data_IF_242330342055
#
_entry.id   IF_242330342055
#
_cell.length_a   1.000
_cell.length_b   1.000
_cell.length_c   1.000
_cell.angle_alpha   90.00
_cell.angle_beta   90.00
_cell.angle_gamma   90.00
#
_symmetry.space_group_name_H-M   'P 1'
#
loop_
_entity.id
_entity.type
_entity.pdbx_description
1 polymer ?
#
# COMPACT_ATOMS: atom_id res chain seq x y z
N UNK A 1 -33.65 57.63 -38.85
CA UNK A 1 -33.63 56.02 -38.59
C UNK A 1 -31.87 56.51 -38.70
N UNK A 2 -30.95 56.30 -37.37
CA UNK A 2 -30.55 55.72 -36.92
C UNK A 2 -29.29 54.78 -37.50
N UNK A 3 -28.10 55.16 -36.79
CA UNK A 3 -26.27 54.82 -36.55
C UNK A 3 -26.39 53.42 -36.78
N UNK A 4 -25.06 53.18 -37.29
CA UNK A 4 -24.10 51.86 -36.64
C UNK A 4 -22.75 52.36 -38.06
N UNK A 5 -21.98 52.75 -37.85
CA UNK A 5 -20.40 52.79 -38.39
C UNK A 5 -19.98 51.71 -37.24
N UNK A 6 -19.91 50.34 -38.16
CA UNK A 6 -19.07 49.55 -36.93
C UNK A 6 -17.59 49.27 -36.96
N UNK A 7 -16.63 50.10 -36.19
CA UNK A 7 -15.38 50.01 -36.35
C UNK A 7 -14.42 48.75 -35.61
N UNK A 8 -13.87 48.23 -36.51
CA UNK A 8 -12.98 47.27 -36.10
C UNK A 8 -12.44 47.89 -35.00
N UNK A 9 -12.15 47.67 -33.74
CA UNK A 9 -11.40 47.99 -32.69
C UNK A 9 -10.58 46.61 -32.22
N UNK A 10 -9.55 46.51 -32.73
CA UNK A 10 -8.27 45.87 -32.74
C UNK A 10 -8.26 45.63 -31.05
N UNK A 11 -8.59 44.44 -30.55
CA UNK A 11 -8.56 44.28 -28.93
C UNK A 11 -7.24 43.48 -28.76
N UNK A 12 -6.07 44.61 -28.51
CA UNK A 12 -4.77 43.76 -28.49
C UNK A 12 -4.96 43.60 -26.75
N UNK A 13 -5.29 42.60 -25.90
CA UNK A 13 -5.45 42.84 -24.62
C UNK A 13 -5.13 41.05 -24.26
N UNK A 14 -4.40 41.01 -23.49
CA UNK A 14 -3.89 40.03 -22.22
C UNK A 14 -3.67 38.06 -22.70
N UNK A 15 -2.96 37.94 -23.41
CA UNK A 15 -2.23 36.27 -23.55
C UNK A 15 -0.92 36.30 -22.57
N UNK A 16 -0.99 36.41 -21.01
CA UNK A 16 -0.38 36.31 -20.58
C UNK A 16 -1.00 36.13 -18.80
N UNK A 17 -1.23 34.56 -19.09
CA UNK A 17 -1.78 33.86 -17.78
C UNK A 17 -1.76 32.58 -18.00
N UNK A 18 -0.57 32.18 -18.56
CA UNK A 18 -0.43 30.56 -18.75
C UNK A 18 0.95 30.19 -18.07
N UNK A 19 0.48 30.44 -16.24
CA UNK A 19 1.67 29.49 -15.70
C UNK A 19 1.03 29.68 -13.77
N UNK A 20 -0.18 29.66 -13.64
CA UNK A 20 -0.74 29.46 -12.46
C UNK A 20 -1.78 28.84 -12.10
N UNK A 21 -2.36 27.54 -12.15
CA UNK A 21 -3.16 26.78 -11.97
C UNK A 21 -2.46 25.47 -11.45
N UNK A 22 -2.71 25.10 -10.30
CA UNK A 22 -2.48 23.58 -9.66
C UNK A 22 -1.79 22.90 -9.36
N UNK A 23 -0.44 23.17 -8.87
CA UNK A 23 -0.04 23.04 -7.31
C UNK A 23 -1.11 22.62 -6.75
N UNK A 24 -1.89 21.61 -6.77
CA UNK A 24 -2.34 20.77 -5.98
C UNK A 24 -1.24 19.91 -5.16
N UNK A 25 -1.35 20.39 -3.78
CA UNK A 25 -0.57 19.62 -2.46
C UNK A 25 -1.04 18.36 -2.50
N UNK A 26 -0.27 17.13 -2.84
CA UNK A 26 -0.07 16.11 -2.48
C UNK A 26 -1.28 15.42 -1.41
N UNK A 27 -2.44 14.95 -1.57
CA UNK A 27 -3.22 14.70 -0.48
C UNK A 27 -2.43 14.37 0.73
N UNK A 28 -3.22 14.72 2.14
CA UNK A 28 -2.09 14.63 3.02
C UNK A 28 -2.00 13.08 3.64
N UNK A 29 -0.36 13.11 3.65
CA UNK A 29 0.17 11.77 3.86
C UNK A 29 -0.89 11.38 5.17
N UNK A 30 -1.12 9.46 4.88
CA UNK A 30 -1.73 8.92 6.04
C UNK A 30 -0.84 8.66 7.22
N UNK A 31 -0.95 9.50 8.64
CA UNK A 31 -0.02 10.01 9.49
C UNK A 31 -0.42 8.15 9.83
N UNK A 32 0.55 7.39 9.81
CA UNK A 32 0.57 6.21 10.81
C UNK A 32 0.67 6.26 12.20
N UNK A 33 -0.68 5.64 12.76
CA UNK A 33 -0.65 6.85 14.21
C UNK A 33 0.48 6.10 14.97
N UNK A 34 0.70 7.53 16.26
CA UNK A 34 2.48 7.50 16.47
C UNK A 34 1.96 6.25 17.50
N UNK A 35 2.84 5.42 17.70
CA UNK A 35 3.09 4.32 18.82
C UNK A 35 3.82 5.11 20.03
N UNK A 36 4.15 6.30 20.02
CA UNK A 36 4.83 6.77 21.31
C UNK A 36 4.35 8.20 21.42
N UNK A 37 2.77 8.13 20.77
CA UNK A 37 2.08 9.86 21.40
C UNK A 37 1.63 9.41 22.71
N UNK A 38 1.52 10.35 23.89
CA UNK A 38 1.29 10.22 24.78
C UNK A 38 0.03 9.68 25.02
N UNK A 39 -0.95 9.56 23.81
CA UNK A 39 -2.39 9.32 24.37
C UNK A 39 -2.02 7.47 23.95
N UNK A 40 -1.33 6.96 22.61
CA UNK A 40 -0.71 5.80 22.86
C UNK A 40 0.28 5.37 23.97
N UNK A 41 0.79 5.77 24.21
CA UNK A 41 2.06 5.22 25.73
C UNK A 41 0.48 5.24 26.85
N UNK A 42 0.08 6.28 27.23
CA UNK A 42 -1.21 5.97 28.38
C UNK A 42 -2.24 4.50 28.32
N UNK A 43 -2.41 4.24 26.75
CA UNK A 43 -2.88 3.46 26.46
C UNK A 43 -2.39 1.99 26.17
N UNK A 44 -0.99 1.67 26.59
CA UNK A 44 -0.25 0.69 26.52
C UNK A 44 0.01 0.54 28.53
N UNK A 45 0.22 1.49 29.11
CA UNK A 45 0.43 1.74 30.35
C UNK A 45 -0.83 1.04 31.06
N UNK A 46 -2.11 1.88 30.92
CA UNK A 46 -2.97 1.21 31.31
C UNK A 46 -3.32 -0.55 30.64
N UNK A 47 -3.30 -0.71 29.33
CA UNK A 47 -3.36 -1.84 29.53
C UNK A 47 -2.05 -3.48 29.96
N UNK A 48 -1.05 -3.25 29.82
CA UNK A 48 -0.32 -3.57 30.61
C UNK A 48 -0.26 -3.58 31.91
N UNK A 49 -0.16 -2.39 32.32
CA UNK A 49 0.51 -1.99 33.59
C UNK A 49 -0.77 -2.13 34.87
N UNK A 50 -2.09 -2.11 34.62
CA UNK A 50 -3.44 -2.83 35.44
C UNK A 50 -2.75 -3.81 35.24
N UNK A 51 -3.24 -4.68 34.47
CA UNK A 51 -2.83 -6.55 34.77
C UNK A 51 -1.34 -6.98 35.86
N UNK A 52 -0.44 -6.15 35.58
CA UNK A 52 0.67 -6.57 35.87
C UNK A 52 0.99 -5.84 37.54
N UNK A 53 0.09 -4.72 37.93
CA UNK A 53 -0.22 -4.23 38.88
C UNK A 53 -0.99 -5.06 39.65
N UNK A 54 -2.21 -5.55 38.91
CA UNK A 54 -3.15 -6.87 39.63
C UNK A 54 -2.41 -8.35 40.06
N UNK A 55 -1.15 -8.70 39.30
CA UNK A 55 -0.35 -9.53 39.91
C UNK A 55 0.41 -9.05 40.92
N UNK A 56 0.82 -8.43 40.72
CA UNK A 56 2.09 -7.99 41.79
C UNK A 56 1.39 -7.52 43.20
N UNK A 57 0.16 -6.95 43.34
CA UNK A 57 -0.54 -6.72 44.52
C UNK A 57 -1.46 -8.34 45.07
N UNK A 58 -1.70 -9.13 43.65
CA UNK A 58 -2.30 -10.69 44.32
C UNK A 58 -1.17 -11.75 44.69
N UNK A 59 -0.01 -11.77 44.14
CA UNK A 59 1.13 -12.05 44.92
C UNK A 59 1.47 -11.64 45.78
N UNK A 60 2.09 -10.27 46.21
CA UNK A 60 2.26 -9.56 47.48
C UNK A 60 1.09 -9.99 48.51
N UNK A 61 0.15 -9.70 48.30
CA UNK A 61 -1.38 -10.40 49.70
C UNK A 61 -0.71 -11.78 49.49
N UNK A 62 -0.66 -12.90 48.60
CA UNK A 62 -0.60 -14.61 49.28
C UNK A 62 0.75 -14.28 49.58
N UNK A 63 1.93 -13.69 49.32
CA UNK A 63 2.99 -13.67 49.91
C UNK A 63 3.25 -12.47 51.32
N UNK A 64 2.27 -12.53 51.85
CA UNK A 64 2.11 -12.11 53.42
C UNK A 64 1.98 -13.12 53.98
N UNK A 65 0.30 -13.78 53.50
CA UNK A 65 -0.05 -14.94 54.58
C UNK A 65 0.64 -16.23 54.95
N UNK A 66 1.76 -16.65 54.02
CA UNK A 66 2.13 -17.78 53.94
C UNK A 66 3.34 -17.53 54.67
N UNK A 67 3.89 -18.44 55.38
CA UNK A 67 5.37 -18.70 56.62
C UNK A 67 6.42 -18.88 55.71
N UNK A 68 6.44 -20.11 54.52
CA UNK A 68 7.46 -20.70 54.38
C UNK A 68 8.17 -19.81 53.46
N UNK A 69 9.28 -19.41 53.25
CA UNK A 69 10.78 -18.21 52.82
C UNK A 69 10.70 -18.81 51.25
N UNK A 70 10.39 -19.66 51.05
CA UNK A 70 10.88 -20.27 49.68
C UNK A 70 9.63 -20.08 48.84
N UNK A 71 8.62 -20.15 49.54
CA UNK A 71 7.25 -19.73 48.54
C UNK A 71 6.73 -18.22 48.82
N UNK A 72 8.15 -17.43 49.71
CA UNK A 72 7.52 -16.32 49.44
C UNK A 72 8.77 -15.64 48.44
N UNK A 73 9.57 -16.24 48.29
CA UNK A 73 10.49 -15.54 47.59
C UNK A 73 9.88 -15.75 45.74
N UNK A 74 8.80 -17.15 45.67
CA UNK A 74 8.69 -17.53 44.17
C UNK A 74 7.78 -16.72 43.57
N UNK A 75 6.91 -16.13 44.81
CA UNK A 75 5.51 -15.15 44.78
C UNK A 75 6.14 -13.84 44.47
N UNK A 76 7.07 -13.44 44.74
CA UNK A 76 7.80 -12.06 44.16
C UNK A 76 8.48 -12.14 43.12
N UNK A 77 9.38 -13.54 42.77
CA UNK A 77 10.12 -13.37 41.90
C UNK A 77 9.32 -13.69 40.72
N UNK A 78 8.23 -13.97 40.70
CA UNK A 78 6.78 -14.39 39.06
C UNK A 78 6.57 -12.85 39.02
N UNK A 79 6.20 -11.97 39.27
CA UNK A 79 5.87 -10.62 39.09
C UNK A 79 6.91 -9.48 39.16
N UNK A 80 8.36 -9.90 39.50
CA UNK A 80 9.05 -9.08 39.17
C UNK A 80 9.88 -9.57 37.21
N UNK A 81 9.95 -11.12 37.11
CA UNK A 81 10.34 -11.10 36.37
C UNK A 81 9.59 -11.12 35.07
N UNK A 82 8.09 -10.97 35.09
CA UNK A 82 7.17 -10.21 34.20
C UNK A 82 7.55 -9.14 33.69
N UNK A 83 7.86 -8.17 34.78
CA UNK A 83 7.91 -7.11 34.95
C UNK A 83 9.29 -6.05 34.11
N UNK A 84 10.24 -7.46 34.12
CA UNK A 84 11.78 -7.37 33.39
C UNK A 84 11.39 -7.46 31.77
N UNK A 85 10.67 -8.27 31.46
CA UNK A 85 10.32 -8.58 30.01
C UNK A 85 9.27 -7.76 29.99
N UNK A 86 8.27 -7.40 30.39
CA UNK A 86 7.45 -6.53 29.90
C UNK A 86 8.28 -5.15 29.47
N UNK A 87 9.11 -4.51 30.78
CA UNK A 87 10.46 -3.62 30.71
C UNK A 87 10.92 -3.86 28.88
N UNK A 88 11.29 -5.07 28.98
CA UNK A 88 12.17 -5.35 27.50
C UNK A 88 11.66 -5.16 26.48
N UNK A 89 10.26 -5.72 26.25
CA UNK A 89 8.87 -5.49 24.88
C UNK A 89 8.90 -4.29 24.65
N UNK A 90 9.10 -3.49 25.91
CA UNK A 90 8.48 -1.85 25.79
C UNK A 90 9.95 -1.06 25.04
N UNK A 91 11.12 -1.52 25.88
CA UNK A 91 12.44 -1.01 25.16
C UNK A 91 12.43 -1.47 23.34
N UNK A 92 12.58 -2.44 23.17
CA UNK A 92 12.20 -3.07 21.27
C UNK A 92 11.40 -2.08 20.68
N UNK A 93 9.97 -2.11 21.27
CA UNK A 93 9.38 -1.87 20.64
C UNK A 93 9.78 -0.21 20.49
N UNK A 94 9.71 0.62 21.34
CA UNK A 94 10.30 2.07 21.12
C UNK A 94 11.69 1.97 20.61
N UNK A 95 12.43 1.10 20.06
CA UNK A 95 13.37 0.94 19.31
C UNK A 95 13.00 0.74 18.08
N UNK A 96 12.35 0.11 17.49
CA UNK A 96 11.61 0.05 16.41
C UNK A 96 10.85 0.58 15.61
N UNK A 97 9.81 1.54 16.62
CA UNK A 97 9.28 2.74 16.28
C UNK A 97 10.30 3.72 15.71
N UNK A 98 11.41 3.87 16.12
CA UNK A 98 12.34 5.27 15.67
C UNK A 98 13.10 4.86 14.74
N UNK A 99 13.40 3.68 14.10
CA UNK A 99 13.64 3.26 12.97
C UNK A 99 12.59 3.01 12.04
N UNK A 100 11.41 2.73 11.98
CA UNK A 100 10.37 3.02 11.00
C UNK A 100 9.92 4.59 11.21
N UNK A 101 9.97 5.48 12.35
CA UNK A 101 10.53 6.74 11.57
C UNK A 101 11.51 7.71 10.89
N UNK A 102 12.87 6.77 10.96
CA UNK A 102 13.95 7.46 10.44
C UNK A 102 13.77 6.98 9.00
N UNK A 103 13.23 5.82 8.69
CA UNK A 103 12.92 5.61 7.25
C UNK A 103 11.82 6.72 6.62
N UNK A 104 10.78 6.55 7.65
CA UNK A 104 9.77 7.51 7.04
C UNK A 104 10.04 9.02 6.86
N UNK A 105 11.11 9.63 8.00
CA UNK A 105 11.81 10.69 7.71
C UNK A 105 12.72 11.04 5.93
N UNK A 106 13.15 10.03 5.94
CA UNK A 106 14.03 10.22 4.82
C UNK A 106 13.34 9.92 3.57
N UNK A 107 12.45 9.23 3.65
CA UNK A 107 10.97 9.14 2.46
C UNK A 107 10.21 10.14 2.39
N UNK A 108 10.41 10.83 3.14
CA UNK A 108 9.66 12.44 3.43
C UNK A 108 10.09 13.02 2.62
N UNK A 109 11.18 13.32 2.58
CA UNK A 109 12.21 14.50 1.96
C UNK A 109 12.19 14.11 0.25
N UNK A 110 11.94 13.24 -0.59
CA UNK A 110 12.25 12.56 -1.74
C UNK A 110 11.20 13.45 -2.59
N UNK A 111 11.61 14.23 -3.51
CA UNK A 111 10.76 15.09 -4.46
C UNK A 111 11.46 14.51 -5.71
N UNK A 112 12.61 15.31 -5.67
CA UNK A 112 13.31 14.42 -6.67
C UNK A 112 13.94 13.56 -7.61
N UNK A 113 14.74 13.30 -8.18
CA UNK A 113 14.87 11.88 -8.75
C UNK A 113 16.36 11.77 -7.96
N UNK A 114 17.14 12.75 -7.94
CA UNK A 114 18.45 12.77 -7.54
C UNK A 114 18.29 12.99 -5.44
N UNK A 115 17.24 13.40 -5.13
CA UNK A 115 16.99 13.09 -3.59
C UNK A 115 16.74 11.96 -3.56
N UNK A 116 16.13 11.02 -4.26
CA UNK A 116 15.99 9.66 -4.92
C UNK A 116 17.01 8.98 -4.02
N UNK A 117 18.12 9.22 -5.47
CA UNK A 117 19.78 8.71 -5.25
C UNK A 117 19.90 8.73 -3.80
N UNK A 118 20.01 9.94 -3.08
CA UNK A 118 20.23 10.24 -1.49
C UNK A 118 19.67 9.49 -0.64
N UNK A 119 18.19 9.23 -0.64
CA UNK A 119 17.79 8.59 0.35
C UNK A 119 17.95 7.26 0.18
N UNK A 120 17.96 6.55 -1.28
CA UNK A 120 18.81 5.27 -1.58
C UNK A 120 19.78 4.89 -0.42
N UNK A 121 20.86 6.15 -0.54
CA UNK A 121 22.03 5.75 -0.03
C UNK A 121 22.31 5.64 1.21
N UNK A 122 21.48 6.92 1.93
CA UNK A 122 21.37 6.85 3.63
C UNK A 122 20.26 5.77 3.66
N UNK A 123 19.62 4.90 3.30
CA UNK A 123 18.61 3.88 3.49
C UNK A 123 20.24 2.98 3.66
N UNK A 124 21.17 2.91 2.87
CA UNK A 124 21.78 1.77 2.56
C UNK A 124 23.02 2.17 3.95
N UNK A 125 23.42 3.47 4.50
CA UNK A 125 24.67 3.70 5.03
C UNK A 125 24.07 3.55 6.77
N UNK A 126 23.05 4.27 6.90
CA UNK A 126 22.13 4.08 8.51
C UNK A 126 21.55 3.21 8.71
N UNK A 127 21.59 2.21 7.95
CA UNK A 127 20.64 0.92 8.88
C UNK A 127 21.19 -0.45 8.33
N UNK A 128 20.57 -1.43 9.18
CA UNK A 128 21.36 -2.66 8.97
C UNK A 128 21.63 -3.19 7.56
N UNK A 129 22.42 -4.08 6.79
CA UNK A 129 22.26 -4.43 5.33
C UNK A 129 20.83 -5.26 5.32
N UNK A 130 20.51 -6.07 6.07
CA UNK A 130 18.95 -6.69 6.64
C UNK A 130 18.15 -6.53 6.94
N UNK A 131 17.90 -4.86 7.12
CA UNK A 131 16.92 -4.26 7.98
C UNK A 131 15.45 -4.31 6.68
N UNK A 132 14.12 -4.88 7.11
CA UNK A 132 13.16 -4.82 6.41
C UNK A 132 12.82 -3.45 6.39
N UNK A 133 12.40 -2.54 7.09
CA UNK A 133 11.81 -1.37 7.29
C UNK A 133 12.48 -0.76 5.72
N UNK A 134 14.34 -0.85 6.23
CA UNK A 134 15.22 -0.42 4.93
C UNK A 134 14.47 -0.58 3.42
N UNK A 135 14.79 -2.05 3.86
CA UNK A 135 14.37 -2.61 2.00
C UNK A 135 13.56 -2.44 1.54
N UNK A 136 12.28 -2.27 1.92
CA UNK A 136 10.92 -2.26 1.61
C UNK A 136 10.92 -0.60 1.20
N UNK A 137 11.60 0.56 1.84
CA UNK A 137 12.14 1.71 1.80
C UNK A 137 12.45 1.78 0.05
N UNK A 138 13.99 1.22 0.38
CA UNK A 138 14.57 1.40 -0.36
C UNK A 138 13.64 0.57 -2.11
N UNK A 139 13.08 -0.45 -2.11
CA UNK A 139 12.67 -0.97 -2.86
C UNK A 139 11.37 -0.31 -3.58
N UNK A 140 10.47 0.46 -2.74
CA UNK A 140 9.80 1.57 -3.14
C UNK A 140 9.82 2.79 -3.96
N UNK A 141 11.20 3.46 -3.41
CA UNK A 141 12.32 4.43 -4.05
C UNK A 141 12.15 3.99 -5.18
N UNK A 142 13.06 2.55 -5.60
CA UNK A 142 13.90 1.70 -7.03
C UNK A 142 13.02 1.47 -7.81
N UNK A 143 11.44 0.98 -7.37
CA UNK A 143 10.29 0.46 -8.29
C UNK A 143 10.09 1.69 -9.08
N UNK A 144 10.05 2.94 -8.79
CA UNK A 144 9.87 4.01 -9.94
C UNK A 144 11.04 4.26 -11.23
N UNK A 145 12.42 3.46 -11.15
CA UNK A 145 13.31 3.74 -11.85
C UNK A 145 13.57 2.24 -12.68
N UNK A 146 13.51 1.16 -11.75
CA UNK A 146 13.43 -0.27 -12.37
C UNK A 146 13.18 -0.99 -11.28
N UNK A 147 12.09 -1.83 -12.01
CA UNK A 147 10.78 -2.91 -10.97
C UNK A 147 11.88 -3.63 -10.73
N UNK A 148 12.97 -4.45 -11.69
CA UNK A 148 13.59 -5.77 -11.31
C UNK A 148 14.72 -5.03 -10.10
N UNK A 149 15.39 -3.75 -10.13
CA UNK A 149 16.24 -3.46 -9.37
C UNK A 149 15.05 -3.38 -7.95
N UNK A 150 13.91 -3.26 -7.88
CA UNK A 150 13.57 -2.95 -6.77
C UNK A 150 12.79 -5.04 -6.45
N UNK A 151 12.76 -5.62 -7.04
CA UNK A 151 12.45 -7.07 -6.62
C UNK A 151 13.98 -7.37 -6.28
N UNK A 152 14.74 -7.53 -6.68
CA UNK A 152 16.09 -7.85 -6.37
C UNK A 152 16.60 -7.49 -4.87
N UNK A 153 16.10 -6.05 -4.16
CA UNK A 153 16.04 -5.41 -3.41
C UNK A 153 15.26 -6.09 -2.07
N UNK A 154 14.34 -6.59 -2.21
CA UNK A 154 12.99 -7.32 -1.64
C UNK A 154 13.31 -8.61 -1.17
N UNK A 155 14.17 -9.27 -2.32
CA UNK A 155 14.70 -10.64 -1.81
C UNK A 155 15.74 -10.56 -1.14
N UNK A 156 16.58 -9.45 -0.90
CA UNK A 156 17.56 -9.62 0.16
C UNK A 156 17.11 -9.60 1.67
N UNK A 157 15.29 -9.47 1.94
CA UNK A 157 14.85 -9.83 2.92
C UNK A 157 14.37 -11.85 3.08
N UNK A 158 15.20 -12.07 4.21
CA UNK A 158 14.89 -13.19 4.60
C UNK A 158 14.00 -13.62 5.25
N UNK A 159 12.66 -14.17 4.66
CA UNK A 159 11.64 -14.92 4.64
C UNK A 159 11.24 -15.27 6.14
N UNK A 160 12.24 -16.67 6.54
CA UNK A 160 12.64 -17.20 7.43
C UNK A 160 12.89 -16.36 8.76
N UNK A 161 13.71 -15.49 8.83
CA UNK A 161 13.90 -14.71 9.89
C UNK A 161 13.07 -13.54 10.06
N UNK A 162 12.27 -13.20 9.43
CA UNK A 162 11.72 -11.94 10.28
C UNK A 162 9.82 -12.24 10.29
N UNK A 163 8.53 -11.41 11.18
CA UNK A 163 7.60 -11.78 11.67
C UNK A 163 6.93 -12.60 10.29
N UNK A 164 6.10 -13.47 10.13
CA UNK A 164 5.05 -14.12 8.97
C UNK A 164 4.38 -12.97 8.43
N UNK A 165 3.87 -12.27 8.92
CA UNK A 165 3.17 -10.53 8.77
C UNK A 165 3.74 -9.74 7.44
N UNK A 166 5.24 -9.38 8.06
CA UNK A 166 6.50 -9.09 7.46
C UNK A 166 6.49 -9.50 6.04
N UNK A 167 6.62 -10.81 6.26
CA UNK A 167 6.91 -11.62 5.53
C UNK A 167 6.14 -11.91 4.16
N UNK A 168 5.31 -11.89 4.51
CA UNK A 168 3.31 -12.09 3.47
C UNK A 168 3.86 -10.46 3.10
N UNK A 169 3.96 -9.15 3.53
CA UNK A 169 4.03 -7.81 3.18
C UNK A 169 5.13 -8.36 1.32
N UNK A 170 6.30 -9.20 2.02
CA UNK A 170 7.65 -9.32 1.11
C UNK A 170 6.85 -9.75 0.17
N UNK A 171 6.46 -10.89 0.26
CA UNK A 171 5.78 -11.45 -0.51
C UNK A 171 4.50 -10.91 -1.46
N UNK A 172 3.91 -10.14 -1.06
CA UNK A 172 2.73 -9.31 -1.64
C UNK A 172 3.37 -8.04 -2.52
N UNK A 173 4.51 -7.87 -2.07
CA UNK A 173 5.30 -6.55 -2.86
C UNK A 173 5.87 -7.48 -4.06
N UNK A 174 6.71 -8.60 -3.65
CA UNK A 174 7.33 -9.01 -4.97
C UNK A 174 6.33 -9.29 -5.99
N UNK A 175 5.09 -10.31 -5.27
CA UNK A 175 4.43 -10.36 -6.55
C UNK A 175 3.97 -9.14 -7.09
N UNK A 176 3.22 -8.12 -6.58
CA UNK A 176 3.10 -7.05 -7.44
C UNK A 176 3.83 -6.69 -8.58
N UNK A 177 5.34 -6.68 -8.34
CA UNK A 177 6.24 -6.35 -9.71
C UNK A 177 5.99 -7.15 -10.29
N UNK A 178 6.01 -8.50 -10.33
CA UNK A 178 6.06 -10.03 -11.03
C UNK A 178 4.73 -9.57 -11.66
N UNK A 179 3.67 -9.03 -11.17
CA UNK A 179 2.21 -8.83 -11.68
C UNK A 179 2.47 -7.68 -12.96
N UNK A 180 3.28 -6.51 -12.49
CA UNK A 180 3.45 -5.65 -13.38
C UNK A 180 4.47 -5.83 -14.75
N UNK A 181 5.28 -6.59 -14.28
CA UNK A 181 5.93 -7.45 -15.42
C UNK A 181 5.54 -8.17 -16.12
N UNK A 182 4.18 -8.75 -16.10
CA UNK A 182 3.18 -9.55 -16.53
C UNK A 182 3.89 -11.61 -16.36
N UNK A 183 4.78 -11.70 -15.60
CA UNK A 183 5.26 -13.13 -14.88
C UNK A 183 4.29 -13.73 -13.84
N UNK A 184 3.48 -14.20 -14.33
CA UNK A 184 2.22 -14.37 -13.36
C UNK A 184 2.37 -16.09 -12.82
N UNK A 185 3.40 -16.39 -13.64
CA UNK A 185 3.66 -18.29 -12.40
C UNK A 185 4.51 -17.39 -11.41
N UNK A 186 5.72 -16.58 -11.17
CA UNK A 186 6.30 -16.33 -10.12
C UNK A 186 5.18 -15.10 -9.14
N UNK A 187 4.63 -14.53 -9.57
CA UNK A 187 3.64 -13.85 -8.67
C UNK A 187 2.90 -14.77 -8.28
N UNK A 188 2.32 -16.03 -8.66
CA UNK A 188 1.45 -17.01 -7.92
C UNK A 188 2.21 -17.69 -6.89
N UNK A 189 3.40 -18.44 -7.21
CA UNK A 189 4.32 -19.21 -6.22
C UNK A 189 4.86 -18.00 -5.12
N UNK A 190 4.48 -16.79 -5.01
CA UNK A 190 4.49 -15.78 -3.56
C UNK A 190 3.36 -15.51 -3.09
N UNK A 191 2.22 -15.49 -4.05
CA UNK A 191 0.65 -15.21 -3.28
C UNK A 191 -0.23 -16.26 -2.10
N UNK A 192 0.56 -17.59 -2.85
CA UNK A 192 0.06 -18.97 -2.53
C UNK A 192 0.75 -18.88 -0.69
N UNK A 193 1.83 -18.69 -0.63
CA UNK A 193 2.23 -18.35 0.89
C UNK A 193 1.36 -16.99 1.88
N UNK A 194 0.49 -16.31 1.42
CA UNK A 194 0.40 -15.56 2.05
C UNK A 194 -1.20 -15.43 2.47
N UNK A 195 -0.98 -15.23 4.01
CA UNK A 195 -2.00 -15.78 4.96
C UNK A 195 -3.16 -14.05 5.63
N UNK A 196 -3.64 -13.85 4.55
CA UNK A 196 -4.29 -12.61 5.23
C UNK A 196 -5.04 -12.56 6.79
N UNK A 197 -5.11 -13.91 7.16
CA UNK A 197 -5.82 -13.56 8.55
C UNK A 197 -4.67 -13.08 9.88
N UNK A 198 -3.14 -12.95 9.07
CA UNK A 198 -2.31 -12.24 10.17
C UNK A 198 -2.54 -10.85 9.95
N UNK A 199 -2.68 -9.73 9.59
CA UNK A 199 -3.01 -9.00 8.78
C UNK A 199 -4.14 -8.16 9.67
N UNK A 200 -4.36 -7.43 10.42
CA UNK A 200 -5.19 -6.73 11.47
C UNK A 200 -5.84 -5.61 10.98
N UNK A 201 -4.68 -4.92 10.51
CA UNK A 201 -5.00 -3.34 9.87
C UNK A 201 -5.83 -3.87 8.06
N UNK A 202 -6.88 -3.37 7.95
CA UNK A 202 -7.73 -3.59 7.26
C UNK A 202 -7.16 -3.39 5.74
N UNK A 203 -6.57 -2.12 5.65
CA UNK A 203 -6.31 -1.40 4.11
C UNK A 203 -4.79 -2.27 3.88
N UNK A 204 -3.88 -2.84 4.58
CA UNK A 204 -2.97 -3.75 4.20
C UNK A 204 -2.96 -4.99 4.08
N UNK A 205 -4.69 -5.44 4.84
CA UNK A 205 -5.31 -6.49 4.27
C UNK A 205 -6.01 -6.53 2.82
N UNK A 206 -6.38 -5.80 2.93
CA UNK A 206 -7.34 -5.42 1.67
C UNK A 206 -5.78 -5.00 0.14
N UNK A 207 -5.18 -4.55 0.51
CA UNK A 207 -4.54 -4.25 -0.29
C UNK A 207 -3.61 -5.81 -0.87
N UNK A 208 -2.95 -6.62 0.49
CA UNK A 208 -2.78 -7.97 -0.14
C UNK A 208 -3.79 -9.08 -0.97
N UNK A 209 -5.04 -8.76 -0.09
CA UNK A 209 -5.84 -9.53 -1.05
C UNK A 209 -6.25 -9.26 -2.27
N UNK A 210 -5.95 -7.98 -2.95
CA UNK A 210 -6.12 -7.47 -4.03
C UNK A 210 -4.98 -7.82 -5.14
N UNK A 211 -3.23 -8.26 -4.65
CA UNK A 211 -2.45 -8.48 -4.98
C UNK A 211 -2.83 -10.36 -5.22
N UNK A 212 -3.11 -10.91 -4.13
CA UNK A 212 -3.35 -12.36 -4.15
C UNK A 212 -4.26 -13.02 -5.46
N UNK A 213 -5.56 -11.85 -5.28
CA UNK A 213 -7.19 -12.06 -6.43
C UNK A 213 -6.22 -11.85 -7.37
N UNK A 214 -5.55 -10.88 -7.91
CA UNK A 214 -4.76 -10.43 -9.33
C UNK A 214 -3.80 -11.67 -9.81
N UNK A 215 -3.04 -12.06 -8.77
CA UNK A 215 -2.38 -13.22 -9.40
C UNK A 215 -3.47 -14.60 -9.54
N UNK A 216 -4.15 -14.76 -8.73
CA UNK A 216 -4.91 -15.66 -8.65
C UNK A 216 -5.80 -16.00 -10.25
N UNK A 217 -6.15 -15.18 -10.02
CA UNK A 217 -6.91 -14.67 -11.18
C UNK A 217 -6.85 -15.31 -12.49
N UNK A 218 -5.29 -14.42 -12.93
CA UNK A 218 -4.31 -14.45 -14.36
C UNK A 218 -3.20 -16.22 -14.02
N UNK A 219 -4.09 -17.10 -13.23
CA UNK A 219 -3.47 -18.15 -12.74
C UNK A 219 -4.85 -19.13 -12.90
N UNK A 220 -5.80 -18.73 -13.48
CA UNK A 220 -6.48 -20.14 -13.04
C UNK A 220 -7.55 -20.04 -12.15
N UNK A 221 -7.02 -19.55 -11.18
CA UNK A 221 -8.20 -19.65 -9.92
C UNK A 221 -9.09 -17.93 -9.39
N UNK A 222 -9.88 -18.36 -10.82
CA UNK A 222 -10.57 -16.62 -10.67
C UNK A 222 -11.45 -16.61 -9.66
N UNK A 223 -12.26 -17.93 -9.49
CA UNK A 223 -13.41 -17.93 -8.61
C UNK A 223 -13.01 -17.42 -7.00
N UNK A 224 -11.79 -18.06 -6.71
CA UNK A 224 -11.39 -17.75 -5.39
C UNK A 224 -10.78 -16.62 -5.14
N UNK A 225 -10.25 -15.79 -6.27
CA UNK A 225 -9.88 -14.09 -6.83
C UNK A 225 -11.41 -13.45 -6.28
N UNK A 226 -12.24 -13.41 -6.86
CA UNK A 226 -14.10 -12.73 -6.72
C UNK A 226 -14.13 -12.81 -5.33
N UNK A 227 -14.35 -14.78 -5.10
CA UNK A 227 -14.61 -14.60 -3.38
C UNK A 227 -13.69 -13.57 -2.50
N UNK A 228 -12.50 -13.68 -2.60
CA UNK A 228 -11.48 -13.25 -1.88
C UNK A 228 -12.25 -11.47 -1.57
N UNK A 229 -11.99 -11.41 -3.01
CA UNK A 229 -12.66 -9.59 -3.26
C UNK A 229 -13.90 -9.54 -2.69
N UNK A 230 -14.32 -10.03 -2.54
CA UNK A 230 -15.64 -9.45 -2.20
C UNK A 230 -16.12 -9.46 -0.63
N UNK A 231 -14.98 -9.74 -0.16
CA UNK A 231 -15.20 -9.55 1.62
C UNK A 231 -14.58 -7.97 1.35
N UNK A 232 -14.26 -7.01 1.21
CA UNK A 232 -14.05 -6.02 0.92
C UNK A 232 -14.51 -4.96 -0.11
N UNK A 233 -15.16 -4.12 1.04
CA UNK A 233 -16.11 -2.94 0.43
C UNK A 233 -15.01 -2.26 0.00
N UNK A 234 -14.80 -1.94 -1.28
CA UNK A 234 -13.88 -1.57 -2.19
C UNK A 234 -14.56 0.51 -2.15
N UNK A 235 -15.44 1.04 -1.88
CA UNK A 235 -15.85 2.11 -1.46
C UNK A 235 -15.54 2.75 -0.05
N UNK A 236 -15.45 1.68 0.67
CA UNK A 236 -15.18 2.02 2.35
C UNK A 236 -13.75 3.28 2.24
N UNK A 237 -14.31 4.24 2.96
CA UNK A 237 -13.13 5.47 3.15
C UNK A 237 -11.98 5.00 3.64
N UNK A 238 -11.87 3.82 4.42
CA UNK A 238 -10.41 2.99 4.82
C UNK A 238 -9.70 2.79 3.30
N UNK A 239 -10.29 2.57 2.88
CA UNK A 239 -9.35 2.04 1.33
C UNK A 239 -9.16 3.13 0.08
N UNK A 240 -9.69 4.15 0.49
CA UNK A 240 -9.59 4.87 -0.35
C UNK A 240 -8.15 5.33 -1.08
N UNK A 241 -7.00 5.20 -0.70
CA UNK A 241 -5.46 5.24 -1.01
C UNK A 241 -5.21 3.75 -1.93
N UNK A 242 -6.32 2.67 -1.86
CA UNK A 242 -5.58 1.33 -2.48
C UNK A 242 -6.96 1.31 -3.73
N UNK A 243 -7.90 2.28 -3.60
CA UNK A 243 -9.23 1.91 -4.21
C UNK A 243 -8.74 1.58 -6.04
N UNK A 244 -7.66 2.03 -6.48
CA UNK A 244 -7.57 1.79 -8.08
C UNK A 244 -6.95 0.42 -8.10
N UNK A 245 -6.25 -0.45 -6.72
CA UNK A 245 -5.38 -1.49 -7.11
C UNK A 245 -6.67 -2.58 -6.76
N UNK A 246 -7.66 -2.22 -6.00
CA UNK A 246 -8.88 -3.06 -6.05
C UNK A 246 -9.69 -3.08 -6.99
N UNK A 247 -10.15 -2.00 -7.97
CA UNK A 247 -10.56 -2.28 -8.58
C UNK A 247 -9.92 -2.85 -9.90
N UNK A 248 -8.52 -2.47 -10.12
CA UNK A 248 -7.71 -3.57 -11.19
C UNK A 248 -7.93 -5.21 -10.91
N UNK A 249 -7.43 -5.37 -9.91
CA UNK A 249 -8.11 -6.46 -9.24
C UNK A 249 -9.49 -7.53 -9.43
N UNK A 250 -10.39 -6.22 -9.38
CA UNK A 250 -11.43 -7.11 -9.33
C UNK A 250 -11.72 -7.04 -10.86
N UNK A 251 -11.51 -6.51 -12.17
CA UNK A 251 -11.27 -6.15 -13.59
C UNK A 251 -10.74 -7.34 -13.80
N UNK A 252 -9.48 -7.82 -13.22
CA UNK A 252 -8.79 -9.03 -13.86
C UNK A 252 -9.80 -10.60 -13.57
N UNK A 253 -10.18 -10.19 -12.33
CA UNK A 253 -11.06 -11.86 -11.37
C UNK A 253 -12.08 -11.77 -12.07
N UNK A 254 -13.38 -10.62 -12.51
CA UNK A 254 -14.47 -10.56 -13.70
C UNK A 254 -13.68 -10.76 -15.19
N UNK A 255 -12.83 -10.75 -15.82
CA UNK A 255 -12.24 -11.36 -16.61
C UNK A 255 -12.31 -12.59 -16.67
N UNK A 256 -11.71 -12.86 -15.93
CA UNK A 256 -10.99 -14.55 -15.63
C UNK A 256 -12.41 -15.53 -15.79
N UNK A 257 -13.53 -14.99 -14.96
CA UNK A 257 -14.86 -16.09 -14.91
C UNK A 257 -16.06 -15.23 -15.91
N UNK A 258 -15.50 -14.16 -16.76
CA UNK A 258 -16.47 -14.38 -18.12
C UNK A 258 -17.35 -12.98 -17.31
N UNK A 259 -17.21 -12.59 -16.44
CA UNK A 259 -18.17 -11.70 -16.07
C UNK A 259 -17.78 -10.24 -16.94
N UNK A 260 -18.42 -9.65 -17.71
CA UNK A 260 -18.61 -8.92 -18.56
C UNK A 260 -19.28 -7.23 -17.99
N UNK A 261 -20.15 -7.56 -17.02
CA UNK A 261 -21.01 -6.42 -15.80
C UNK A 261 -19.93 -6.18 -15.28
N UNK A 262 -19.07 -7.04 -14.55
CA UNK A 262 -18.41 -6.91 -13.24
C UNK A 262 -16.87 -5.89 -14.27
N UNK A 263 -16.36 -6.59 -15.17
CA UNK A 263 -15.35 -5.69 -16.17
C UNK A 263 -15.72 -4.16 -16.19
N UNK A 264 -16.75 -4.02 -17.23
CA UNK A 264 -17.60 -2.73 -17.04
C UNK A 264 -17.58 -1.82 -15.99
N UNK A 265 -17.98 -2.51 -14.77
CA UNK A 265 -17.95 -2.16 -13.69
C UNK A 265 -17.16 -1.07 -12.98
N UNK A 266 -15.90 -2.21 -12.88
CA UNK A 266 -14.67 -2.27 -12.52
C UNK A 266 -13.82 -1.13 -13.06
N UNK A 267 -14.06 -0.91 -14.34
CA UNK A 267 -12.86 -0.10 -15.50
C UNK A 267 -13.65 1.14 -15.48
N UNK A 268 -15.40 1.16 -14.97
CA UNK A 268 -15.66 2.53 -15.23
C UNK A 268 -15.71 3.44 -13.68
N UNK A 269 -15.61 2.48 -12.53
CA UNK A 269 -14.90 2.74 -11.26
C UNK A 269 -13.69 3.37 -11.47
N UNK A 270 -12.38 2.70 -11.96
CA UNK A 270 -11.22 2.87 -12.03
C UNK A 270 -11.00 4.46 -12.82
N UNK A 271 -11.97 4.65 -14.35
CA UNK A 271 -11.77 6.02 -15.31
C UNK A 271 -12.17 6.91 -14.44
N UNK A 272 -13.48 6.80 -13.86
CA UNK A 272 -13.40 8.17 -12.73
C UNK A 272 -12.27 8.58 -11.97
N UNK A 273 -11.94 7.89 -11.46
CA UNK A 273 -10.63 8.28 -10.40
C UNK A 273 -9.54 9.29 -11.37
N UNK A 274 -8.92 7.85 -12.29
CA UNK A 274 -8.50 9.11 -13.51
C UNK A 274 -8.23 7.86 -14.72
N UNK A 275 -8.45 8.39 -16.27
CA UNK A 275 -8.67 7.60 -17.13
C UNK A 275 -7.78 7.25 -17.62
N UNK A 276 -6.59 7.54 -17.43
CA UNK A 276 -4.91 7.19 -17.52
C UNK A 276 -4.39 5.80 -17.03
N UNK A 277 -5.12 5.42 -15.77
CA UNK A 277 -5.14 3.74 -15.32
C UNK A 277 -5.83 2.90 -16.35
N UNK A 278 -6.66 3.23 -16.97
CA UNK A 278 -6.85 2.17 -18.33
C UNK A 278 -6.09 1.51 -18.72
N UNK A 279 -4.76 2.69 -19.21
CA UNK A 279 -3.85 2.16 -19.73
C UNK A 279 -2.98 0.73 -19.63
N UNK A 280 -3.37 0.33 -18.30
CA UNK A 280 -2.24 -0.64 -17.42
C UNK A 280 -2.94 -1.79 -18.28
N UNK A 281 -3.96 -1.74 -18.91
CA UNK A 281 -4.57 -2.93 -19.44
C UNK A 281 -4.16 -2.98 -20.89
N UNK A 282 -3.68 -2.12 -21.55
CA UNK A 282 -3.20 -2.32 -23.16
C UNK A 282 -2.23 -2.77 -23.52
N UNK A 283 -1.52 -3.69 -22.20
CA UNK A 283 -0.26 -4.60 -22.30
C UNK A 283 -0.25 -5.41 -22.65
N UNK A 284 0.31 -6.32 -23.42
CA UNK A 284 0.20 -7.53 -24.64
C UNK A 284 0.01 -8.87 -23.80
N UNK A 285 -0.29 -8.85 -22.39
CA UNK A 285 0.01 -9.94 -21.51
C UNK A 285 -1.20 -9.61 -20.46
N UNK A 286 -2.45 -8.63 -21.09
CA UNK A 286 -3.76 -8.38 -20.61
C UNK A 286 -4.36 -9.23 -21.21
N UNK A 287 -5.71 -9.76 -20.38
CA UNK A 287 -6.88 -10.72 -21.10
C UNK A 287 -7.20 -9.75 -22.20
N UNK A 288 -7.80 -10.21 -22.98
CA UNK A 288 -8.44 -10.19 -23.88
C UNK A 288 -9.69 -8.95 -24.03
N UNK A 289 -10.66 -10.07 -23.54
CA UNK A 289 -11.83 -8.95 -23.27
C UNK A 289 -11.81 -8.16 -22.17
N UNK A 290 -10.58 -7.97 -20.98
CA UNK A 290 -10.49 -6.92 -20.36
C UNK A 290 -9.69 -5.66 -21.22
N UNK A 291 -8.63 -6.08 -22.11
CA UNK A 291 -8.40 -5.45 -23.07
C UNK A 291 -9.36 -4.74 -24.27
N UNK A 292 -10.20 -5.36 -24.38
CA UNK A 292 -11.21 -4.72 -25.37
C UNK A 292 -12.16 -3.51 -24.78
N UNK A 293 -12.97 -3.85 -23.60
CA UNK A 293 -13.90 -3.05 -22.37
C UNK A 293 -12.89 -1.64 -22.40
N UNK A 294 -11.83 -2.19 -21.69
CA UNK A 294 -10.51 -1.23 -21.65
C UNK A 294 -10.67 -0.30 -22.21
N UNK A 295 -10.38 -0.44 -23.85
CA UNK A 295 -9.66 0.57 -24.97
C UNK A 295 -11.42 1.41 -25.15
N UNK A 296 -12.34 0.37 -25.04
CA UNK A 296 -13.62 1.30 -25.60
C UNK A 296 -13.80 2.50 -24.69
N UNK A 297 -13.44 2.11 -23.40
CA UNK A 297 -14.03 3.14 -22.36
C UNK A 297 -12.65 4.21 -22.52
N UNK A 298 -11.64 3.60 -23.09
CA UNK A 298 -10.35 4.68 -22.68
C UNK A 298 -11.00 5.65 -24.39
N UNK A 299 -11.26 5.52 -25.30
CA UNK A 299 -11.90 6.15 -26.57
C UNK A 299 -12.62 6.84 -26.02
N UNK A 300 -13.96 6.33 -25.50
CA UNK A 300 -14.78 7.15 -24.88
C UNK A 300 -14.37 8.44 -24.02
N UNK A 301 -13.70 8.26 -23.37
CA UNK A 301 -12.84 9.33 -22.47
C UNK A 301 -12.34 10.57 -22.92
N UNK A 302 -12.18 10.57 -24.33
CA UNK A 302 -11.65 11.99 -25.33
C UNK A 302 -9.58 11.84 -24.66
N UNK A 303 -9.34 10.62 -23.93
CA UNK A 303 -8.15 11.14 -23.29
C UNK A 303 -6.90 10.32 -24.62
N UNK A 304 -7.65 9.29 -25.61
CA UNK A 304 -7.15 9.23 -26.78
C UNK A 304 -7.14 9.66 -28.11
N UNK A 305 -6.37 10.56 -28.28
CA UNK A 305 -6.28 11.36 -29.22
C UNK A 305 -6.87 11.33 -30.44
N UNK A 306 -8.09 11.27 -31.36
CA UNK A 306 -9.23 10.58 -32.50
C UNK A 306 -8.13 10.91 -33.72
N UNK A 307 -7.38 9.23 -34.10
CA UNK A 307 -6.88 9.88 -35.58
C UNK A 307 -8.31 10.22 -36.28
N UNK A 308 -7.59 11.23 -36.99
CA UNK A 308 -8.14 12.13 -37.76
C UNK A 308 -7.88 11.67 -39.09
N UNK A 309 -8.63 10.94 -39.68
CA UNK A 309 -9.04 10.12 -40.55
C UNK A 309 -8.99 10.99 -41.92
N UNK A 310 -8.54 11.98 -42.49
CA UNK A 310 -8.80 12.84 -43.69
C UNK A 310 -8.97 12.19 -44.60
N UNK A 311 -9.97 11.89 -45.23
CA UNK A 311 -10.57 11.30 -46.39
C UNK A 311 -10.51 11.87 -47.32
N UNK A 312 -9.01 12.15 -47.65
CA UNK A 312 -9.17 12.41 -49.42
C UNK A 312 -10.07 12.13 -50.34
N UNK A 313 -11.18 12.90 -50.79
CA UNK A 313 -12.32 12.32 -51.25
C UNK A 313 -11.47 12.40 -52.49
N UNK A 314 -11.53 11.28 -53.45
CA UNK A 314 -11.01 11.14 -54.48
C UNK A 314 -11.77 12.11 -55.70
N UNK A 315 -11.40 12.94 -56.06
CA UNK A 315 -11.50 14.13 -56.94
C UNK A 315 -12.11 13.16 -58.83
#
# INVERSE_FOLDING_TARGET
>A
MAKGTRKIRRTQETRDDGDRKSKKPLAPKPQLPDPLSGTALRGILLRLGLPLLAVWMLCGFIASLVYSTTVKTVLIAIPAVLTVLAIGLVVWAVRQAKKARGVAGILSQVETAEDRKAAIQKLETDFKKNDPAALFARAQLELQEDPRKALATLEQIDLDKVMASVADEARGQRAMIHLVLGEVSDARRLVDGINLSRHQEPRTRAMLAAVCAEAWARSGAAKKATETLALFDSEDPAFEPIRPQLYRAQAYASAHVGDLKGIRRALKRLSSQDARMLGAFMMKRTHPLLQREAKKLLEQSGAVPRKMIIDRGRA
#
